data_IF_871605760501
#
_entry.id   IF_871605760501
#
_cell.length_a   1.000
_cell.length_b   1.000
_cell.length_c   1.000
_cell.angle_alpha   90.00
_cell.angle_beta   90.00
_cell.angle_gamma   90.00
#
_symmetry.space_group_name_H-M   'P 1'
#
loop_
_entity.id
_entity.type
_entity.pdbx_description
1 polymer ?
#
# COMPACT_ATOMS: atom_id res chain seq x y z
N UNK A 1 -24.34 36.34 -10.85
CA UNK A 1 -23.38 36.33 -9.66
C UNK A 1 -24.50 35.43 -8.33
N UNK A 2 -24.80 34.55 -8.85
CA UNK A 2 -25.54 33.70 -7.68
C UNK A 2 -25.77 32.33 -7.86
N UNK A 3 -24.14 31.62 -8.42
CA UNK A 3 -24.82 30.28 -8.55
C UNK A 3 -23.94 29.45 -7.76
N UNK A 4 -23.23 29.58 -6.71
CA UNK A 4 -22.72 29.21 -6.01
C UNK A 4 -22.80 29.35 -4.09
N UNK A 5 -24.28 30.61 -3.84
CA UNK A 5 -24.36 30.58 -2.50
C UNK A 5 -24.51 29.31 -1.62
N UNK A 6 -25.32 28.37 -2.42
CA UNK A 6 -25.70 27.10 -1.26
C UNK A 6 -24.53 26.68 -1.07
N UNK A 7 -23.72 26.46 -1.65
CA UNK A 7 -22.43 25.46 -1.92
C UNK A 7 -21.62 26.80 -1.00
N UNK A 8 -21.23 27.76 -0.78
CA UNK A 8 -20.53 28.70 0.23
C UNK A 8 -20.71 28.57 1.41
N UNK A 9 -22.25 28.38 1.59
CA UNK A 9 -23.10 28.24 2.52
C UNK A 9 -22.79 26.84 3.63
N UNK A 10 -22.97 25.84 2.76
CA UNK A 10 -22.71 24.60 2.52
C UNK A 10 -21.20 24.66 3.43
N UNK A 11 -20.04 24.62 3.02
CA UNK A 11 -18.78 25.23 3.66
C UNK A 11 -18.94 25.96 4.57
N UNK A 12 -19.38 26.91 4.91
CA UNK A 12 -19.60 28.11 6.09
C UNK A 12 -19.89 27.28 7.42
N UNK A 13 -21.65 26.25 6.91
CA UNK A 13 -22.27 25.39 7.90
C UNK A 13 -20.82 23.99 8.62
N UNK A 14 -20.43 23.82 7.42
CA UNK A 14 -19.20 22.85 7.99
C UNK A 14 -18.51 23.21 8.75
N UNK A 15 -17.63 24.21 7.94
CA UNK A 15 -16.56 25.57 9.23
C UNK A 15 -17.01 25.53 10.60
N UNK A 16 -18.48 25.53 10.65
CA UNK A 16 -19.41 26.04 12.09
C UNK A 16 -19.42 25.55 12.87
N UNK A 17 -19.76 23.76 12.36
CA UNK A 17 -20.24 22.73 13.06
C UNK A 17 -21.61 22.88 13.50
N UNK A 18 -22.40 23.29 12.57
CA UNK A 18 -23.44 23.82 12.38
C UNK A 18 -24.85 22.51 11.96
N UNK A 19 -24.61 21.66 12.54
CA UNK A 19 -25.17 20.06 11.69
C UNK A 19 -26.63 20.28 11.14
N UNK A 20 -27.33 21.17 12.12
CA UNK A 20 -28.66 21.36 11.15
C UNK A 20 -28.92 21.83 10.49
N UNK A 21 -28.28 23.03 10.02
CA UNK A 21 -27.58 23.84 8.89
C UNK A 21 -27.23 22.64 7.78
N UNK A 22 -25.91 21.95 7.83
CA UNK A 22 -25.55 20.86 6.62
C UNK A 22 -26.59 19.97 6.18
N UNK A 23 -27.61 19.45 7.00
CA UNK A 23 -28.74 18.80 6.79
C UNK A 23 -29.68 19.10 5.84
N UNK A 24 -29.81 20.57 6.33
CA UNK A 24 -31.04 21.43 5.72
C UNK A 24 -30.74 21.69 4.14
N UNK A 25 -29.34 22.14 4.05
CA UNK A 25 -28.53 22.63 2.81
C UNK A 25 -28.78 21.37 1.81
N UNK A 26 -27.92 20.23 2.54
CA UNK A 26 -27.48 18.82 1.73
C UNK A 26 -29.33 18.55 1.18
N UNK A 27 -30.27 18.60 2.52
CA UNK A 27 -31.76 18.29 1.69
C UNK A 27 -31.95 19.51 0.76
N UNK A 28 -31.69 20.42 0.48
CA UNK A 28 -31.95 21.22 -0.38
C UNK A 28 -31.07 21.10 -1.86
N UNK A 29 -30.35 20.44 -2.00
CA UNK A 29 -29.77 19.59 -2.97
C UNK A 29 -28.30 20.31 -3.42
N UNK A 30 -27.44 21.12 -2.14
CA UNK A 30 -26.72 21.31 -1.93
C UNK A 30 -25.58 20.62 -2.78
N UNK A 31 -24.06 20.87 -3.40
CA UNK A 31 -23.00 19.60 -3.71
C UNK A 31 -22.09 19.83 -2.51
N UNK A 32 -22.17 18.51 -2.25
CA UNK A 32 -21.47 18.21 -1.24
C UNK A 32 -19.97 18.22 -1.78
N UNK A 33 -19.61 17.71 -3.16
CA UNK A 33 -18.41 18.27 -3.48
C UNK A 33 -17.67 19.22 -3.71
N UNK A 34 -18.37 20.30 -3.46
CA UNK A 34 -17.96 22.01 -4.32
C UNK A 34 -16.48 21.87 -3.52
N UNK A 35 -15.90 22.40 -4.11
CA UNK A 35 -14.75 23.40 -3.40
C UNK A 35 -14.70 25.34 -3.39
N UNK A 36 -14.34 25.47 -2.07
CA UNK A 36 -14.24 26.74 -1.71
C UNK A 36 -13.41 27.61 -2.49
N UNK A 37 -12.92 29.23 -2.12
CA UNK A 37 -12.11 29.76 -2.81
C UNK A 37 -10.70 29.82 -1.80
N UNK A 38 -10.63 28.52 -0.58
CA UNK A 38 -9.71 27.92 -0.32
C UNK A 38 -9.36 26.78 -0.89
N UNK A 39 -9.67 26.13 -1.81
CA UNK A 39 -9.43 24.67 -1.84
C UNK A 39 -10.28 24.04 -1.25
N UNK A 40 -10.99 23.99 -0.30
CA UNK A 40 -11.32 23.19 0.67
C UNK A 40 -13.13 23.10 0.42
N UNK A 41 -13.30 20.99 0.63
CA UNK A 41 -14.81 20.86 0.74
C UNK A 41 -15.26 21.15 1.64
N UNK A 42 -16.71 21.40 1.64
CA UNK A 42 -17.30 21.21 3.58
C UNK A 42 -16.57 20.08 4.16
N UNK A 43 -16.60 18.98 3.58
CA UNK A 43 -16.11 17.80 4.59
C UNK A 43 -14.29 18.15 4.81
N UNK A 44 -13.73 18.78 4.40
CA UNK A 44 -12.25 19.11 4.93
C UNK A 44 -12.51 20.12 5.55
N UNK A 45 -13.47 21.03 5.68
CA UNK A 45 -13.77 21.91 6.46
C UNK A 45 -14.07 21.45 8.06
N UNK A 46 -15.16 20.68 7.90
CA UNK A 46 -15.64 19.73 9.51
C UNK A 46 -14.30 18.85 9.93
N UNK A 47 -13.83 18.27 9.16
CA UNK A 47 -12.55 17.79 9.38
C UNK A 47 -11.50 18.31 10.47
N UNK A 48 -10.96 19.76 9.50
CA UNK A 48 -10.15 20.62 10.14
C UNK A 48 -10.43 21.03 11.26
N UNK A 49 -11.84 21.31 11.28
CA UNK A 49 -12.46 21.92 12.65
C UNK A 49 -12.88 20.84 14.00
N UNK A 50 -12.95 19.56 13.37
CA UNK A 50 -13.01 18.56 14.30
C UNK A 50 -14.95 17.79 14.32
N UNK A 51 -15.14 18.02 13.67
CA UNK A 51 -16.66 18.34 14.38
C UNK A 51 -17.45 17.21 13.32
N UNK A 52 -16.96 15.79 14.27
CA UNK A 52 -17.17 14.66 13.77
C UNK A 52 -18.94 14.06 12.96
N UNK A 53 -19.57 14.70 13.80
CA UNK A 53 -21.17 14.34 13.43
C UNK A 53 -21.73 15.02 12.07
N UNK A 54 -20.98 16.50 11.80
CA UNK A 54 -20.53 17.01 10.84
C UNK A 54 -20.29 16.12 9.18
N UNK A 55 -19.23 15.71 9.52
CA UNK A 55 -18.19 14.69 8.81
C UNK A 55 -19.47 13.78 8.44
N UNK A 56 -19.12 12.87 9.24
CA UNK A 56 -20.84 11.44 9.58
C UNK A 56 -21.71 12.07 8.48
N UNK A 57 -22.35 13.22 8.32
CA UNK A 57 -23.20 13.76 7.81
C UNK A 57 -22.60 13.58 6.11
N UNK A 58 -21.58 14.39 6.02
CA UNK A 58 -21.42 14.96 4.84
C UNK A 58 -20.94 13.71 4.24
N UNK A 59 -20.28 12.65 4.25
CA UNK A 59 -20.18 11.21 4.16
C UNK A 59 -21.28 10.53 3.60
N UNK A 60 -22.54 10.56 4.22
CA UNK A 60 -23.83 9.77 4.02
C UNK A 60 -24.39 10.48 3.17
N UNK A 61 -23.77 11.63 2.74
CA UNK A 61 -25.06 12.47 1.46
C UNK A 61 -23.59 11.88 -0.07
N UNK A 62 -22.70 11.30 0.45
CA UNK A 62 -22.11 10.99 -0.79
C UNK A 62 -20.45 11.70 -0.92
N UNK A 63 -20.40 12.83 0.40
CA UNK A 63 -18.89 13.48 0.51
C UNK A 63 -17.89 12.52 -0.15
N UNK A 64 -16.30 12.47 -1.06
CA UNK A 64 -15.89 12.23 -0.91
C UNK A 64 -14.91 11.72 -0.02
N UNK A 65 -14.58 10.87 0.45
CA UNK A 65 -13.61 10.88 1.42
C UNK A 65 -12.08 10.92 0.99
N UNK A 66 -11.78 11.01 -0.22
CA UNK A 66 -10.55 10.84 -1.04
C UNK A 66 -10.53 11.82 -1.65
N UNK A 67 -11.10 12.81 -1.56
CA UNK A 67 -10.69 14.20 -2.50
C UNK A 67 -9.50 14.71 -2.08
N UNK A 68 -8.82 15.71 -2.56
CA UNK A 68 -7.62 16.11 -2.23
C UNK A 68 -7.72 17.75 -2.74
N UNK A 69 -6.97 18.33 -2.03
CA UNK A 69 -6.94 20.17 -2.57
C UNK A 69 -5.65 19.83 -3.05
N UNK A 70 -5.49 21.13 -3.82
CA UNK A 70 -4.19 21.57 -4.94
C UNK A 70 -3.29 21.17 -4.09
N UNK A 71 -2.92 21.22 -2.81
CA UNK A 71 -1.55 20.66 -2.24
C UNK A 71 -1.61 19.28 -1.72
N UNK A 72 -2.53 18.05 -1.78
CA UNK A 72 -2.46 17.06 -1.60
C UNK A 72 -2.75 16.53 -0.50
N UNK A 73 -3.90 17.05 0.40
CA UNK A 73 -4.31 17.53 1.29
C UNK A 73 -5.46 16.70 1.64
N UNK A 74 -6.07 15.63 2.01
CA UNK A 74 -7.72 15.12 1.89
C UNK A 74 -8.49 15.36 3.41
N UNK A 75 -9.27 15.48 4.10
CA UNK A 75 -9.91 15.51 4.84
C UNK A 75 -9.24 14.80 6.21
N UNK A 76 -8.82 13.89 5.88
CA UNK A 76 -8.74 12.77 6.64
C UNK A 76 -6.86 13.39 7.24
N UNK A 77 -6.25 14.01 6.46
CA UNK A 77 -4.90 14.88 6.99
C UNK A 77 -5.31 15.80 7.65
N UNK A 78 -6.42 16.81 7.16
CA UNK A 78 -7.01 17.83 8.19
C UNK A 78 -7.12 17.71 9.68
N UNK A 79 -7.92 16.67 9.50
CA UNK A 79 -8.38 15.96 11.03
C UNK A 79 -6.91 15.54 11.74
N UNK A 80 -6.32 14.70 11.15
CA UNK A 80 -5.04 14.37 11.88
C UNK A 80 -3.95 15.31 12.38
N UNK A 81 -3.73 16.33 11.52
CA UNK A 81 -2.88 17.62 11.27
C UNK A 81 -3.24 18.38 13.20
N UNK A 82 -4.62 18.81 12.74
CA UNK A 82 -5.50 19.35 13.97
C UNK A 82 -5.37 18.83 15.27
N UNK A 83 -5.40 17.26 15.36
CA UNK A 83 -5.63 16.45 16.72
C UNK A 83 -7.35 15.96 16.51
N UNK A 84 -7.52 15.65 15.74
CA UNK A 84 -8.96 15.35 15.63
C UNK A 84 -9.38 14.23 15.41
N UNK A 85 -9.01 12.82 16.48
CA UNK A 85 -9.12 11.60 16.62
C UNK A 85 -10.64 11.49 15.93
N UNK A 86 -11.66 12.01 16.60
CA UNK A 86 -13.05 11.37 16.12
C UNK A 86 -13.95 11.49 14.85
N UNK A 87 -13.31 12.79 14.66
CA UNK A 87 -13.20 13.19 12.85
C UNK A 87 -12.63 11.92 12.08
N UNK A 88 -11.33 11.57 12.33
CA UNK A 88 -10.25 10.88 12.08
C UNK A 88 -11.05 9.62 11.82
N UNK A 89 -11.60 9.11 12.91
CA UNK A 89 -11.82 7.49 13.07
C UNK A 89 -13.15 7.53 12.20
N UNK A 90 -13.43 8.41 12.08
CA UNK A 90 -15.10 8.54 11.41
C UNK A 90 -14.57 8.53 9.61
N UNK A 91 -13.70 9.48 9.55
CA UNK A 91 -12.75 9.58 7.81
C UNK A 91 -12.45 7.90 7.42
N UNK A 92 -11.50 7.52 8.54
CA UNK A 92 -11.10 6.34 8.02
C UNK A 92 -11.62 5.05 8.03
N UNK A 93 -12.74 4.87 8.48
CA UNK A 93 -14.18 3.91 8.72
C UNK A 93 -14.87 3.62 7.45
N UNK A 94 -14.96 4.97 7.39
CA UNK A 94 -15.94 5.75 5.87
C UNK A 94 -14.97 5.03 4.63
N UNK A 95 -13.29 5.56 4.51
CA UNK A 95 -12.90 4.94 3.60
C UNK A 95 -12.12 3.28 3.22
N UNK A 96 -12.20 2.95 4.40
CA UNK A 96 -12.12 0.87 4.77
C UNK A 96 -13.38 0.27 3.88
N UNK A 97 -14.50 0.74 4.47
CA UNK A 97 -15.49 0.67 3.85
C UNK A 97 -16.38 0.94 2.76
N UNK A 98 -15.95 2.09 2.23
CA UNK A 98 -15.30 2.21 0.77
C UNK A 98 -14.67 1.39 -0.65
N UNK A 99 -13.51 1.29 0.13
CA UNK A 99 -12.77 0.18 -0.53
C UNK A 99 -13.30 -1.36 -0.62
N UNK A 100 -13.80 -1.59 0.48
CA UNK A 100 -14.43 -2.86 0.55
C UNK A 100 -15.36 -3.06 -0.39
N UNK A 101 -16.06 -2.39 -0.20
CA UNK A 101 -17.20 -2.15 -1.47
C UNK A 101 -16.68 -2.34 -2.74
N UNK A 102 -15.89 -1.03 -3.45
CA UNK A 102 -15.29 -1.10 -3.96
C UNK A 102 -14.66 -2.17 -5.00
N UNK A 103 -13.84 -3.13 -4.07
CA UNK A 103 -13.38 -4.21 -4.57
C UNK A 103 -14.00 -5.12 -4.81
N UNK A 104 -15.42 -5.28 -3.87
CA UNK A 104 -16.13 -6.49 -4.18
C UNK A 104 -16.97 -6.27 -5.42
N UNK A 105 -17.16 -4.94 -5.89
CA UNK A 105 -17.48 -4.77 -7.47
C UNK A 105 -16.77 -5.34 -8.64
N UNK A 106 -15.57 -4.53 -8.54
CA UNK A 106 -14.55 -5.09 -8.86
C UNK A 106 -13.86 -6.44 -9.39
N UNK A 107 -14.11 -6.97 -8.26
CA UNK A 107 -13.99 -8.42 -8.72
C UNK A 107 -14.86 -9.49 -9.20
N UNK A 108 -16.20 -8.85 -9.45
CA UNK A 108 -17.12 -9.31 -10.33
C UNK A 108 -16.94 -9.14 -11.77
N UNK A 109 -16.09 -8.02 -11.83
CA UNK A 109 -16.15 -7.64 -13.24
C UNK A 109 -14.77 -8.21 -14.04
N UNK A 110 -13.46 -8.41 -13.52
CA UNK A 110 -12.56 -9.03 -13.60
C UNK A 110 -12.50 -10.27 -14.26
N UNK A 111 -13.60 -11.00 -14.37
CA UNK A 111 -14.03 -12.06 -15.19
C UNK A 111 -12.92 -12.34 -16.48
N UNK A 112 -12.53 -10.81 -17.25
CA UNK A 112 -12.01 -10.96 -18.45
C UNK A 112 -11.00 -9.87 -18.50
N UNK A 113 -9.86 -10.79 -18.53
CA UNK A 113 -8.29 -9.60 -19.24
C UNK A 113 -7.48 -10.02 -18.48
N UNK A 114 -6.34 -10.45 -18.63
CA UNK A 114 -5.00 -10.35 -18.23
C UNK A 114 -4.40 -8.90 -18.15
N UNK A 115 -4.66 -7.78 -17.05
CA UNK A 115 -3.93 -6.40 -16.87
C UNK A 115 -2.55 -6.48 -17.09
N UNK A 116 -2.00 -7.40 -16.22
CA UNK A 116 -0.13 -7.47 -16.15
C UNK A 116 0.46 -7.83 -17.55
N UNK A 117 0.22 -7.83 -18.59
CA UNK A 117 0.85 -8.47 -20.18
C UNK A 117 1.81 -7.01 -20.30
N UNK A 118 1.81 -5.77 -20.17
CA UNK A 118 2.40 -4.79 -20.61
C UNK A 118 3.75 -4.53 -19.99
N UNK A 119 4.24 -4.66 -19.13
CA UNK A 119 5.14 -4.83 -17.78
C UNK A 119 6.33 -5.88 -18.07
N UNK A 120 6.30 -6.91 -18.64
CA UNK A 120 7.06 -7.91 -18.81
C UNK A 120 7.64 -7.66 -20.00
N UNK A 121 6.79 -7.30 -21.05
CA UNK A 121 7.69 -6.50 -22.41
C UNK A 121 8.50 -5.51 -22.17
N UNK A 122 8.60 -4.75 -21.31
CA UNK A 122 8.83 -3.48 -21.64
C UNK A 122 10.75 -3.98 -21.13
N UNK A 123 11.32 -2.80 -21.64
CA UNK A 123 12.67 -2.50 -21.45
C UNK A 123 12.77 -2.38 -19.99
N UNK A 124 14.26 -2.63 -19.05
CA UNK A 124 14.23 -2.44 -17.80
C UNK A 124 15.65 -1.87 -17.85
N UNK A 125 16.43 -0.60 -16.99
CA UNK A 125 17.05 0.17 -17.15
C UNK A 125 17.80 -0.10 -15.64
N UNK A 126 19.09 -0.22 -15.85
CA UNK A 126 19.81 -0.69 -14.23
C UNK A 126 21.10 0.37 -14.55
N UNK A 127 21.17 1.29 -12.96
CA UNK A 127 22.32 1.25 -12.42
C UNK A 127 22.65 0.73 -11.24
N UNK A 128 23.41 1.83 -10.98
CA UNK A 128 23.87 1.19 -9.40
C UNK A 128 23.02 1.36 -8.11
N UNK A 129 22.12 2.44 -8.24
CA UNK A 129 21.35 2.72 -7.40
C UNK A 129 19.95 2.89 -7.54
N UNK A 130 19.62 2.07 -8.89
CA UNK A 130 17.89 2.03 -8.95
C UNK A 130 17.70 0.63 -10.56
N UNK A 131 16.72 0.24 -10.34
CA UNK A 131 15.91 -0.21 -11.91
C UNK A 131 14.95 0.96 -12.18
N UNK A 132 14.72 0.63 -13.95
CA UNK A 132 13.78 1.85 -14.09
C UNK A 132 13.21 0.92 -15.17
N UNK A 133 11.64 1.24 -15.80
CA UNK A 133 11.15 1.15 -17.03
C UNK A 133 11.78 1.85 -18.06
N UNK A 134 11.37 1.89 -19.21
CA UNK A 134 11.06 2.25 -20.74
C UNK A 134 10.90 3.90 -20.09
N UNK A 135 10.02 4.09 -19.67
CA UNK A 135 9.57 5.62 -19.30
C UNK A 135 10.28 6.62 -18.29
N UNK A 136 11.00 5.79 -17.23
CA UNK A 136 11.96 6.45 -16.57
C UNK A 136 11.18 6.33 -15.10
N UNK A 137 9.88 5.68 -14.68
CA UNK A 137 9.28 5.23 -13.39
C UNK A 137 10.22 3.96 -12.80
N UNK A 138 10.77 4.49 -11.74
CA UNK A 138 11.47 3.75 -10.88
C UNK A 138 10.44 2.58 -10.25
N UNK A 139 11.25 1.15 -10.25
CA UNK A 139 11.25 0.08 -10.12
C UNK A 139 11.55 -0.32 -8.92
N UNK A 140 12.55 -0.03 -8.37
CA UNK A 140 13.23 -0.14 -7.70
C UNK A 140 14.35 0.57 -7.40
N UNK A 141 14.54 0.98 -5.70
CA UNK A 141 15.89 2.06 -5.74
C UNK A 141 16.78 1.47 -4.32
N UNK A 142 17.78 1.82 -4.08
CA UNK A 142 18.97 1.71 -3.14
C UNK A 142 18.54 2.05 -1.97
N UNK A 143 17.60 3.15 -1.86
CA UNK A 143 17.09 4.18 -0.52
C UNK A 143 16.50 2.66 0.50
N UNK A 144 15.58 1.93 -0.33
CA UNK A 144 14.85 0.67 0.01
C UNK A 144 15.57 -0.14 0.84
N UNK A 145 17.00 0.21 0.72
CA UNK A 145 17.93 -0.60 1.45
C UNK A 145 17.71 -1.08 3.30
N UNK A 146 17.21 -0.41 3.69
CA UNK A 146 17.44 -0.85 5.23
C UNK A 146 15.99 -1.15 5.49
N UNK A 147 15.24 -1.08 4.56
CA UNK A 147 13.63 -1.33 4.57
C UNK A 147 13.42 -3.00 4.86
N UNK A 148 14.14 -3.39 3.20
CA UNK A 148 14.77 -4.91 2.82
C UNK A 148 15.72 -5.11 3.44
N UNK A 149 16.11 -4.82 4.71
CA UNK A 149 16.86 -5.93 5.46
C UNK A 149 16.37 -5.61 6.98
N UNK A 150 15.34 -5.13 6.99
CA UNK A 150 14.37 -4.89 8.25
C UNK A 150 13.26 -6.20 7.85
N UNK A 151 12.87 -6.08 6.48
CA UNK A 151 12.16 -7.16 6.06
C UNK A 151 12.73 -8.56 6.12
N UNK A 152 13.63 -8.72 5.74
CA UNK A 152 14.69 -10.09 5.56
C UNK A 152 15.22 -10.42 7.17
N UNK A 153 14.90 -9.61 7.98
CA UNK A 153 15.23 -9.69 9.28
C UNK A 153 13.84 -10.32 10.18
N UNK A 154 12.98 -10.15 9.90
CA UNK A 154 11.34 -10.28 10.10
C UNK A 154 11.09 -12.05 9.99
N UNK A 155 11.64 -11.56 8.39
CA UNK A 155 11.06 -13.34 8.16
C UNK A 155 12.26 -14.60 7.98
N UNK A 156 13.38 -13.95 8.36
CA UNK A 156 14.86 -14.96 8.99
C UNK A 156 14.29 -15.45 10.24
N UNK A 157 13.30 -14.97 11.63
CA UNK A 157 13.99 -15.03 12.65
C UNK A 157 13.48 -16.50 12.63
N UNK A 158 12.48 -17.30 12.07
CA UNK A 158 12.94 -19.03 12.73
C UNK A 158 13.65 -19.82 12.13
N UNK A 159 14.84 -18.63 10.85
CA UNK A 159 15.04 -19.37 9.91
C UNK A 159 14.82 -19.99 9.08
N UNK A 160 15.16 -21.46 8.44
CA UNK A 160 14.11 -22.65 7.46
C UNK A 160 14.08 -21.90 6.10
N UNK A 161 13.21 -22.17 5.81
CA UNK A 161 12.74 -22.33 4.28
C UNK A 161 12.02 -20.95 3.75
N UNK A 162 12.89 -19.84 3.16
CA UNK A 162 12.75 -18.52 2.72
C UNK A 162 11.77 -19.01 1.07
N UNK A 163 10.83 -17.60 0.91
CA UNK A 163 10.70 -17.25 -0.11
C UNK A 163 10.88 -15.77 -0.35
N UNK A 164 10.57 -15.88 -1.75
CA UNK A 164 10.95 -14.21 -1.75
C UNK A 164 10.27 -14.15 -3.24
N UNK A 165 9.08 -13.52 -3.91
CA UNK A 165 7.99 -12.85 -4.64
C UNK A 165 8.38 -12.13 -5.06
N UNK A 166 9.59 -11.47 -6.18
CA UNK A 166 9.72 -10.74 -6.84
C UNK A 166 11.20 -10.17 -6.35
N UNK A 167 12.09 -10.23 -7.19
CA UNK A 167 13.44 -9.87 -7.18
C UNK A 167 13.81 -8.81 -7.29
N UNK A 168 13.86 -7.96 -7.96
CA UNK A 168 14.03 -6.60 -8.66
C UNK A 168 15.46 -6.64 -8.32
N UNK A 169 16.42 -5.63 -7.36
CA UNK A 169 17.60 -5.46 -7.38
C UNK A 169 18.08 -6.45 -6.44
N UNK A 170 17.48 -7.49 -6.13
CA UNK A 170 18.46 -8.75 -5.06
C UNK A 170 18.16 -7.71 -3.68
N UNK A 171 18.07 -6.87 -3.80
CA UNK A 171 18.27 -6.01 -1.95
C UNK A 171 17.41 -6.81 -0.92
N UNK A 172 16.91 -7.80 -1.02
CA UNK A 172 15.87 -8.69 0.49
C UNK A 172 16.66 -9.63 -0.01
N UNK A 173 16.66 -10.10 -1.38
CA UNK A 173 17.78 -11.43 -1.55
C UNK A 173 19.10 -11.51 -0.77
N UNK A 174 19.98 -10.81 -0.76
CA UNK A 174 21.15 -10.39 -0.27
C UNK A 174 21.05 -10.23 0.85
N UNK A 175 19.67 -9.24 1.74
CA UNK A 175 20.15 -9.56 2.83
C UNK A 175 19.25 -10.92 3.65
N UNK A 176 18.32 -11.67 3.15
CA UNK A 176 18.13 -13.27 3.61
C UNK A 176 19.47 -13.58 3.61
N UNK A 177 20.32 -14.23 2.61
CA UNK A 177 21.30 -14.95 2.17
C UNK A 177 21.76 -14.25 3.79
N UNK A 178 22.46 -13.59 4.22
CA UNK A 178 23.28 -13.36 6.00
C UNK A 178 22.40 -13.87 7.01
N UNK A 179 21.37 -14.29 6.71
CA UNK A 179 20.79 -15.23 7.55
C UNK A 179 20.66 -16.90 7.45
N UNK A 180 21.57 -17.07 6.54
CA UNK A 180 22.00 -18.51 5.88
C UNK A 180 20.50 -19.48 6.24
N UNK A 181 19.43 -18.97 5.14
CA UNK A 181 18.51 -19.91 5.09
C UNK A 181 18.69 -21.28 4.82
N UNK A 182 17.49 -22.50 5.02
CA UNK A 182 17.79 -23.84 4.72
C UNK A 182 18.21 -24.18 3.26
N UNK A 183 16.84 -22.69 3.10
CA UNK A 183 16.60 -22.63 1.21
C UNK A 183 15.75 -21.18 0.82
N UNK A 184 16.76 -20.82 0.20
CA UNK A 184 16.15 -19.37 -0.30
C UNK A 184 15.59 -19.78 -1.95
N UNK A 185 14.02 -19.92 -1.90
CA UNK A 185 13.11 -19.83 -3.03
C UNK A 185 13.26 -18.63 -3.75
N UNK A 186 13.06 -17.86 -5.10
CA UNK A 186 12.86 -16.49 -5.59
C UNK A 186 12.38 -16.50 -6.55
N UNK A 187 10.97 -16.24 -6.50
CA UNK A 187 10.00 -15.93 -7.58
C UNK A 187 9.92 -14.81 -8.67
N UNK A 188 10.58 -14.79 -9.98
CA UNK A 188 11.32 -13.72 -10.47
C UNK A 188 10.61 -13.92 -11.91
N UNK A 189 9.47 -12.95 -12.58
CA UNK A 189 8.84 -12.72 -13.66
C UNK A 189 9.41 -12.12 -14.85
N UNK A 190 9.27 -11.22 -14.08
CA UNK A 190 10.39 -10.12 -15.57
C UNK A 190 12.05 -11.01 -16.19
N UNK A 191 11.92 -11.08 -17.78
CA UNK A 191 12.78 -11.85 -18.15
C UNK A 191 14.39 -11.17 -18.29
N UNK A 192 14.69 -10.02 -18.49
CA UNK A 192 15.50 -9.12 -18.25
C UNK A 192 16.03 -9.14 -16.70
N UNK A 193 15.30 -8.83 -15.67
CA UNK A 193 15.68 -9.39 -14.28
C UNK A 193 16.37 -10.85 -13.82
N UNK A 194 15.99 -11.52 -14.90
CA UNK A 194 16.01 -13.15 -14.52
C UNK A 194 16.98 -13.22 -14.75
N UNK A 195 17.51 -12.69 -16.09
CA UNK A 195 19.09 -13.15 -16.91
C UNK A 195 20.23 -12.05 -16.07
N UNK A 196 19.35 -11.25 -15.32
CA UNK A 196 20.59 -10.65 -14.37
C UNK A 196 21.23 -11.40 -13.76
N UNK A 197 19.72 -12.03 -12.75
CA UNK A 197 19.81 -12.87 -11.60
C UNK A 197 20.94 -13.78 -12.23
N UNK A 198 20.83 -14.67 -13.10
CA UNK A 198 21.77 -15.37 -13.77
C UNK A 198 23.19 -14.96 -14.12
N UNK A 199 23.35 -14.06 -14.49
CA UNK A 199 24.72 -13.41 -14.74
C UNK A 199 25.59 -13.05 -13.59
N UNK A 200 24.65 -12.45 -12.52
CA UNK A 200 25.42 -12.66 -11.30
C UNK A 200 25.71 -13.34 -10.27
N UNK A 201 25.18 -14.93 -10.45
CA UNK A 201 25.93 -16.54 -10.10
C UNK A 201 24.57 -16.29 -9.17
N UNK A 202 23.35 -15.68 -9.02
CA UNK A 202 22.33 -16.14 -7.80
C UNK A 202 22.03 -17.52 -8.27
N UNK A 203 22.08 -18.22 -9.89
CA UNK A 203 21.11 -19.70 -9.94
C UNK A 203 23.00 -20.42 -9.23
N UNK A 204 23.94 -19.90 -9.40
CA UNK A 204 24.92 -20.97 -8.83
C UNK A 204 25.33 -21.50 -7.15
N UNK A 205 24.10 -20.35 -6.56
CA UNK A 205 24.07 -20.31 -4.72
C UNK A 205 23.58 -21.61 -4.41
N UNK A 206 24.25 -22.57 -3.58
CA UNK A 206 23.81 -23.93 -3.65
C UNK A 206 22.75 -23.63 -2.46
N UNK A 207 22.31 -23.10 -1.79
CA UNK A 207 21.09 -22.64 -1.29
C UNK A 207 19.31 -22.32 -2.07
N UNK A 208 20.11 -21.54 -2.80
CA UNK A 208 18.91 -21.27 -3.57
C UNK A 208 17.93 -21.50 -5.09
N UNK A 209 17.20 -21.36 -5.05
CA UNK A 209 16.11 -21.71 -5.88
C UNK A 209 15.66 -20.54 -6.76
N UNK A 210 15.56 -20.70 -8.00
CA UNK A 210 14.76 -19.43 -8.70
C UNK A 210 13.81 -20.13 -9.47
N UNK A 211 12.56 -19.63 -9.44
CA UNK A 211 11.75 -19.99 -10.14
C UNK A 211 11.33 -19.14 -11.45
N UNK A 212 11.44 -19.44 -12.44
CA UNK A 212 10.61 -17.92 -13.54
C UNK A 212 9.39 -18.26 -13.98
N UNK A 213 8.92 -16.88 -13.78
CA UNK A 213 7.26 -17.04 -14.24
C UNK A 213 6.51 -15.97 -13.22
N UNK A 214 5.69 -15.71 -13.40
CA UNK A 214 4.48 -15.24 -13.01
C UNK A 214 4.23 -15.74 -11.52
N UNK A 215 4.12 -15.43 -10.55
CA UNK A 215 3.66 -16.00 -9.13
C UNK A 215 2.34 -17.01 -9.34
N UNK A 216 1.48 -16.77 -10.00
CA UNK A 216 0.08 -17.02 -10.61
C UNK A 216 0.22 -18.30 -11.18
N UNK A 217 1.18 -17.90 -12.23
CA UNK A 217 1.59 -19.20 -13.26
C UNK A 217 1.96 -20.59 -12.31
N UNK A 218 3.28 -19.97 -11.67
CA UNK A 218 4.35 -21.28 -11.20
C UNK A 218 3.66 -21.38 -9.32
N UNK A 219 2.52 -21.31 -9.08
CA UNK A 219 2.12 -21.66 -7.51
C UNK A 219 1.93 -23.10 -7.24
N UNK A 220 1.95 -23.78 -8.70
CA UNK A 220 1.78 -24.99 -8.23
C UNK A 220 3.23 -25.91 -7.68
N UNK A 221 4.69 -25.11 -8.21
CA UNK A 221 5.74 -25.16 -8.00
C UNK A 221 6.01 -24.86 -6.66
N UNK A 222 5.72 -23.66 -5.85
CA UNK A 222 5.81 -23.85 -4.56
C UNK A 222 5.70 -24.40 -3.55
N UNK A 223 6.31 -25.05 -2.17
CA UNK A 223 5.91 -25.37 -1.09
C UNK A 223 5.46 -24.61 -0.14
N UNK A 224 5.70 -25.31 1.33
CA UNK A 224 5.19 -24.62 2.49
C UNK A 224 6.66 -23.77 2.73
N UNK A 225 6.69 -22.43 3.46
CA UNK A 225 7.90 -21.96 3.90
C UNK A 225 7.71 -21.24 5.44
N UNK A 226 8.89 -20.78 6.15
CA UNK A 226 9.00 -20.39 7.55
C UNK A 226 8.82 -18.65 7.12
N UNK A 227 9.61 -18.49 6.35
CA UNK A 227 9.28 -17.16 5.85
C UNK A 227 9.24 -17.27 4.48
N UNK A 228 8.22 -15.50 4.20
CA UNK A 228 7.36 -15.36 2.74
C UNK A 228 7.65 -13.88 3.09
N UNK A 229 8.35 -13.37 2.09
CA UNK A 229 8.15 -11.78 1.34
C UNK A 229 7.81 -11.71 0.07
N UNK A 230 6.77 -11.02 0.01
CA UNK A 230 6.47 -10.29 -1.22
C UNK A 230 6.48 -8.79 -1.66
N UNK A 231 7.18 -8.73 -2.97
CA UNK A 231 7.52 -7.41 -3.73
C UNK A 231 7.35 -7.36 -4.73
N UNK A 232 6.33 -7.25 -5.36
CA UNK A 232 6.23 -7.64 -7.18
C UNK A 232 6.03 -5.94 -7.86
N UNK A 233 6.64 -6.13 -8.86
CA UNK A 233 6.41 -4.60 -10.10
C UNK A 233 5.63 -4.57 -10.54
N UNK A 234 4.68 -4.16 -11.19
CA UNK A 234 3.75 -4.31 -11.69
C UNK A 234 2.16 -4.76 -11.89
N UNK A 235 2.34 -5.32 -10.27
CA UNK A 235 0.88 -6.10 -9.98
C UNK A 235 0.59 -5.04 -9.04
N UNK A 236 -1.06 -5.05 -8.71
CA UNK A 236 -1.67 -3.76 -8.34
C UNK A 236 -1.93 -4.72 -7.14
N UNK A 237 -3.03 -3.95 -5.78
CA UNK A 237 -4.09 -4.19 -4.85
C UNK A 237 -4.52 -5.59 -4.47
N UNK A 238 -5.14 -5.73 -6.10
CA UNK A 238 -5.76 -6.96 -5.86
C UNK A 238 -4.78 -8.19 -6.48
N UNK A 239 -3.90 -7.99 -7.04
CA UNK A 239 -2.93 -9.22 -7.05
C UNK A 239 -2.12 -9.48 -6.20
N UNK A 240 -1.95 -8.50 -5.21
CA UNK A 240 -1.18 -9.35 -3.43
C UNK A 240 -2.39 -9.79 -2.51
N UNK A 241 -3.60 -9.09 -2.80
CA UNK A 241 -4.90 -9.51 -2.06
C UNK A 241 -5.04 -10.97 -2.54
N UNK A 242 -5.27 -11.75 -3.94
CA UNK A 242 -5.23 -12.52 -4.63
C UNK A 242 -3.64 -13.59 -3.91
N UNK A 243 -2.84 -13.08 -3.60
CA UNK A 243 -1.64 -13.74 -3.14
C UNK A 243 -1.93 -14.30 -1.76
N UNK A 244 -2.53 -13.83 -1.15
CA UNK A 244 -2.85 -13.82 0.15
C UNK A 244 -3.56 -14.53 0.42
N UNK A 245 -4.69 -15.29 -0.09
CA UNK A 245 -5.25 -16.21 -0.20
C UNK A 245 -4.71 -17.48 -0.02
N UNK A 246 -3.43 -17.71 -0.61
CA UNK A 246 -2.86 -18.30 -0.77
C UNK A 246 -2.08 -18.83 0.18
N UNK A 247 -1.60 -17.80 1.35
CA UNK A 247 -0.85 -18.09 2.56
C UNK A 247 -1.16 -19.27 3.21
N UNK A 248 -2.41 -19.22 3.65
CA UNK A 248 -2.59 -20.72 4.42
C UNK A 248 -2.26 -22.21 3.77
N UNK A 249 -1.80 -21.88 2.53
CA UNK A 249 -1.34 -22.62 2.06
C UNK A 249 0.58 -23.26 2.18
N UNK A 250 0.64 -21.91 1.95
CA UNK A 250 2.16 -21.68 1.72
C UNK A 250 2.81 -20.94 2.91
N UNK A 251 2.32 -20.86 4.10
CA UNK A 251 2.89 -20.15 4.92
C UNK A 251 2.59 -21.39 6.08
N UNK A 252 4.06 -21.60 6.97
CA UNK A 252 3.92 -22.87 7.98
C UNK A 252 3.25 -22.20 9.14
N UNK A 253 3.05 -22.78 10.03
CA UNK A 253 2.52 -22.29 11.33
C UNK A 253 4.08 -22.09 12.19
N UNK A 254 3.98 -21.24 12.84
CA UNK A 254 5.01 -20.11 13.23
C UNK A 254 5.82 -19.26 12.62
N UNK A 255 5.53 -19.41 10.99
CA UNK A 255 6.03 -18.99 9.84
C UNK A 255 5.43 -17.13 10.27
N UNK A 256 6.74 -16.36 9.49
CA UNK A 256 5.75 -14.65 9.27
C UNK A 256 5.96 -14.79 7.52
N UNK A 257 5.00 -14.04 7.46
CA UNK A 257 5.02 -13.42 6.05
C UNK A 257 5.10 -11.73 5.86
N UNK A 258 5.85 -10.87 5.33
CA UNK A 258 5.82 -10.01 5.19
C UNK A 258 5.67 -9.29 3.58
N UNK A 259 5.39 -8.08 3.61
CA UNK A 259 5.25 -7.30 1.51
C UNK A 259 5.82 -5.81 1.66
N UNK A 260 6.64 -5.35 0.83
CA UNK A 260 6.64 -4.44 0.76
C UNK A 260 5.32 -3.42 0.41
N UNK A 261 5.19 -2.93 1.67
CA UNK A 261 4.45 -1.63 1.87
C UNK A 261 3.93 -0.53 1.39
N UNK A 262 3.81 -0.14 0.04
CA UNK A 262 4.01 0.98 -0.76
C UNK A 262 2.70 1.45 -1.05
N UNK A 263 1.92 0.83 -1.08
CA UNK A 263 0.54 1.79 -0.97
C UNK A 263 0.42 2.68 -0.55
N UNK A 264 -0.30 3.96 -1.53
CA UNK A 264 -0.64 5.03 -0.95
C UNK A 264 0.84 5.54 -0.84
N UNK A 265 1.75 5.62 -0.87
CA UNK A 265 3.16 6.17 -0.06
C UNK A 265 3.22 7.52 -0.61
N UNK A 266 2.09 8.32 -1.50
CA UNK A 266 2.29 10.08 -1.33
C UNK A 266 1.65 11.04 -0.64
N UNK A 267 0.02 9.90 0.13
CA UNK A 267 -0.68 10.78 1.38
C UNK A 267 -0.58 9.69 2.16
N UNK A 268 -0.41 10.60 3.34
CA UNK A 268 -0.05 9.76 4.97
C UNK A 268 -1.84 8.62 5.22
N UNK A 269 -3.02 9.69 5.02
CA UNK A 269 -4.26 9.49 5.59
C UNK A 269 -4.53 8.41 4.38
N UNK A 270 -3.99 8.00 3.11
CA UNK A 270 -4.59 7.12 2.57
C UNK A 270 -3.52 5.63 2.84
N UNK A 271 -2.05 5.98 2.96
CA UNK A 271 -1.15 5.13 3.41
C UNK A 271 -2.45 4.21 4.69
N UNK A 272 -2.79 5.06 5.56
CA UNK A 272 -3.46 4.47 6.73
C UNK A 272 -4.64 3.72 6.59
N UNK A 273 -5.65 4.39 5.34
CA UNK A 273 -6.72 3.24 5.24
C UNK A 273 -5.90 2.14 4.49
N UNK A 274 -5.35 2.06 3.60
CA UNK A 274 -4.70 0.97 3.00
C UNK A 274 -3.73 -0.13 3.80
N UNK A 275 -3.08 0.40 4.92
CA UNK A 275 -2.71 -0.51 5.70
C UNK A 275 -3.69 -1.31 7.04
N UNK A 276 -4.70 -0.25 7.41
CA UNK A 276 -6.40 -0.45 7.91
C UNK A 276 -6.42 -1.93 6.91
N UNK A 277 -6.61 -1.57 5.87
CA UNK A 277 -7.78 -2.75 4.90
C UNK A 277 -7.40 -3.74 4.61
N UNK A 278 -5.84 -3.77 4.55
CA UNK A 278 -5.23 -5.14 4.39
C UNK A 278 -4.94 -5.90 5.61
N UNK A 279 -4.54 -5.55 7.16
CA UNK A 279 -4.86 -6.01 8.40
C UNK A 279 -5.93 -6.60 8.22
N UNK A 280 -7.51 -5.91 8.14
CA UNK A 280 -8.57 -6.59 8.55
C UNK A 280 -8.73 -7.76 6.89
N UNK A 281 -8.29 -7.57 6.03
CA UNK A 281 -8.38 -8.40 5.24
C UNK A 281 -7.25 -9.42 5.45
N UNK A 282 -5.99 -9.56 6.48
CA UNK A 282 -5.66 -10.82 6.18
C UNK A 282 -5.78 -11.33 7.68
N UNK A 283 -6.74 -10.59 9.07
CA UNK A 283 -6.97 -10.93 9.79
C UNK A 283 -8.74 -12.18 9.47
N UNK A 284 -9.08 -11.72 8.57
CA UNK A 284 -9.63 -12.53 7.55
C UNK A 284 -9.73 -13.98 7.22
N UNK A 285 -8.35 -14.27 6.87
CA UNK A 285 -7.34 -15.27 6.80
C UNK A 285 -7.02 -16.06 8.13
N UNK A 286 -7.57 -15.23 8.94
CA UNK A 286 -6.40 -15.40 10.36
C UNK A 286 -5.28 -15.08 10.69
N UNK A 287 -4.95 -14.60 10.39
CA UNK A 287 -3.14 -13.60 10.77
C UNK A 287 -3.48 -12.18 11.36
N UNK A 288 -2.86 -12.26 12.52
CA UNK A 288 -2.76 -10.90 12.90
C UNK A 288 -1.55 -9.91 12.21
N UNK A 289 -1.79 -8.98 11.79
CA UNK A 289 -0.73 -7.66 11.55
C UNK A 289 -0.30 -7.24 12.65
N UNK A 290 1.06 -6.59 12.38
CA UNK A 290 1.69 -5.63 13.51
C UNK A 290 2.42 -4.64 12.22
N UNK A 291 2.22 -3.70 12.38
CA UNK A 291 2.76 -2.45 11.83
C UNK A 291 3.98 -1.80 12.36
N UNK A 292 5.06 -1.86 11.85
CA UNK A 292 6.46 -1.72 12.86
C UNK A 292 6.72 0.17 12.27
N UNK A 293 6.79 0.81 12.81
CA UNK A 293 7.26 2.39 12.16
C UNK A 293 8.68 2.30 11.51
N UNK A 294 9.06 2.28 10.85
CA UNK A 294 10.44 2.61 10.37
C UNK A 294 10.19 4.14 9.89
N UNK A 295 11.05 4.88 10.34
CA UNK A 295 11.96 6.23 9.60
C UNK A 295 12.49 6.33 8.66
N UNK A 296 12.42 7.18 7.76
CA UNK A 296 12.70 7.02 6.63
C UNK A 296 13.23 8.21 5.78
N UNK A 297 12.70 9.32 6.22
CA UNK A 297 12.62 10.92 6.38
C UNK A 297 14.26 10.98 5.51
N UNK A 298 15.51 10.73 6.39
CA UNK A 298 17.01 10.71 6.01
C UNK A 298 17.22 10.23 4.87
N UNK A 299 16.58 9.38 4.11
CA UNK A 299 16.80 8.52 3.29
C UNK A 299 16.03 8.98 1.61
N UNK A 300 15.30 10.11 1.72
CA UNK A 300 14.65 11.02 1.13
C UNK A 300 14.94 12.19 0.03
N UNK A 301 16.30 12.60 0.71
CA UNK A 301 16.59 13.73 -0.02
C UNK A 301 16.14 13.86 -1.82
N UNK A 302 16.36 15.02 -2.12
CA UNK A 302 15.75 15.55 -3.89
C UNK A 302 17.21 14.74 -4.43
N UNK A 303 18.06 14.65 -4.07
CA UNK A 303 18.87 13.47 -4.76
C UNK A 303 18.82 12.28 -4.82
N UNK A 304 18.15 11.23 -4.13
CA UNK A 304 17.78 10.25 -4.28
C UNK A 304 16.63 10.11 -5.73
N UNK A 305 15.85 11.07 -6.01
CA UNK A 305 14.81 11.27 -7.02
C UNK A 305 15.52 11.72 -8.12
N UNK A 306 16.63 12.28 -8.40
CA UNK A 306 16.91 12.62 -9.51
C UNK A 306 17.13 11.61 -10.56
N UNK A 307 16.70 12.09 -11.88
CA UNK A 307 15.83 11.30 -13.19
C UNK A 307 14.74 10.58 -12.83
N UNK A 308 14.17 10.58 -11.71
CA UNK A 308 12.87 9.74 -11.30
C UNK A 308 11.66 10.66 -12.03
N UNK A 309 10.88 10.12 -12.77
CA UNK A 309 9.79 11.35 -13.19
C UNK A 309 8.65 11.22 -11.95
N UNK A 310 8.33 10.20 -11.59
CA UNK A 310 7.82 10.07 -10.17
C UNK A 310 8.16 9.96 -9.12
N UNK A 311 7.97 10.99 -7.69
CA UNK A 311 8.40 9.88 -6.47
C UNK A 311 7.04 8.80 -6.25
N UNK A 312 6.93 7.80 -5.75
CA UNK A 312 6.59 6.92 -5.42
C UNK A 312 6.77 6.79 -3.95
N UNK A 313 7.25 7.32 -2.92
CA UNK A 313 7.56 7.78 -1.85
C UNK A 313 7.42 8.73 -1.52
N UNK A 314 7.05 9.36 -0.61
CA UNK A 314 6.98 10.88 0.05
C UNK A 314 6.52 10.56 1.80
N UNK A 315 6.23 9.52 2.36
CA UNK A 315 6.08 9.76 3.72
C UNK A 315 7.23 9.62 4.60
N UNK A 316 7.61 10.59 5.73
CA UNK A 316 8.36 10.10 6.70
C UNK A 316 8.80 8.96 7.52
N UNK A 317 7.66 8.21 7.55
CA UNK A 317 7.90 7.14 7.87
C UNK A 317 6.96 6.05 7.06
N UNK A 318 8.45 4.32 6.89
CA UNK A 318 7.52 3.67 5.99
C UNK A 318 6.54 2.38 7.26
N UNK A 319 5.48 1.60 7.05
CA UNK A 319 5.00 0.93 8.00
C UNK A 319 5.14 -0.36 7.57
N UNK A 320 6.09 -1.30 8.25
CA UNK A 320 7.05 -2.34 8.56
C UNK A 320 5.79 -3.54 8.69
N UNK A 321 4.90 -4.30 7.65
CA UNK A 321 3.87 -5.63 7.80
C UNK A 321 5.20 -6.47 8.17
N UNK A 322 4.37 -7.12 9.64
CA UNK A 322 4.90 -8.51 9.96
C UNK A 322 3.62 -9.23 10.33
N UNK A 323 3.34 -10.28 9.66
CA UNK A 323 2.26 -11.13 9.65
C UNK A 323 2.51 -12.67 10.65
N UNK A 324 1.51 -13.00 11.28
CA UNK A 324 1.57 -14.10 11.71
C UNK A 324 0.55 -14.64 12.00
N UNK A 325 -0.02 -16.09 11.61
CA UNK A 325 -1.24 -17.01 11.96
C UNK A 325 -1.55 -17.32 13.72
N UNK A 326 -2.91 -16.71 13.49
CA UNK A 326 -3.46 -16.13 14.92
C UNK A 326 -3.24 -17.47 16.27
N UNK A 327 -3.33 -18.28 15.23
CA UNK A 327 -3.03 -19.57 16.05
C UNK A 327 -1.48 -19.56 16.48
N UNK A 328 -1.02 -19.00 16.50
CA UNK A 328 0.37 -19.22 16.92
C UNK A 328 0.78 -18.14 17.90
N UNK A 329 -0.40 -16.89 17.89
CA UNK A 329 -0.41 -15.86 19.19
C UNK A 329 -0.47 -16.35 20.31
N UNK A 330 -1.15 -17.23 20.67
CA UNK A 330 -1.58 -17.53 21.82
C UNK A 330 -0.55 -18.68 22.61
N UNK A 331 0.86 -19.43 22.29
CA UNK A 331 1.29 -19.97 22.48
C UNK A 331 2.76 -19.69 23.28
#
# INVERSE_FOLDING_TARGET
>A
MSENREEESLCEAARSGALERVNSLIAAGADVTYFDAEGLTPLMHAAKNGFSEVVRALLDAGAPWNALTPSNLSAGDFAMDNGHQSAFDVLLNAGIQAELVLGTIARKDNGKGNPNGDYLEERVTFSEDKVMDAESKAIMMAWERPLMEAHAKAICLGGGHILNIGFGMGLVDSAIQQYSPVSHTIVEAHPEVYARMLQTGWGEKENVKIVFGRWQDVLSQLESYDGIFFDTYGEYYEDMREFHQHLPQLLKPGGIYSFFNGLCGSNPFFHVVYCQLVSLELEMLGYSTQLIPLPVKDCLGEETWEGVKHKYWQLDTYSLPVCQSLDDSES
#
